data_IF_289438547952
#
_entry.id   IF_289438547952
#
_cell.length_a   1.000
_cell.length_b   1.000
_cell.length_c   1.000
_cell.angle_alpha   90.00
_cell.angle_beta   90.00
_cell.angle_gamma   90.00
#
_symmetry.space_group_name_H-M   'P 1'
#
loop_
_entity.id
_entity.type
_entity.pdbx_description
1 polymer ?
#
# COMPACT_ATOMS: atom_id res chain seq x y z
N UNK A 1 -24.90 53.49 20.47
CA UNK A 1 -23.85 54.20 20.44
C UNK A 1 -22.87 53.25 21.41
N UNK A 2 -23.33 52.20 21.68
CA UNK A 2 -22.34 51.00 22.39
C UNK A 2 -21.50 50.11 21.65
N UNK A 3 -22.10 49.77 20.41
CA UNK A 3 -21.22 48.89 19.68
C UNK A 3 -20.01 49.60 19.03
N UNK A 4 -19.89 50.88 18.23
CA UNK A 4 -19.06 51.20 17.33
C UNK A 4 -17.67 51.32 18.91
N UNK A 5 -18.13 51.72 20.14
CA UNK A 5 -16.92 51.37 20.74
C UNK A 5 -16.07 49.75 21.44
N UNK A 6 -17.08 48.94 21.29
CA UNK A 6 -16.64 47.57 21.08
C UNK A 6 -15.82 46.88 20.53
N UNK A 7 -16.34 47.40 18.97
CA UNK A 7 -16.04 47.17 17.66
C UNK A 7 -14.55 47.86 17.41
N UNK A 8 -14.54 49.19 17.91
CA UNK A 8 -12.87 49.92 17.72
C UNK A 8 -11.64 49.37 18.90
N UNK A 9 -12.16 48.47 20.35
CA UNK A 9 -11.44 47.84 21.25
C UNK A 9 -11.21 46.56 20.79
N UNK A 10 -12.18 45.87 20.46
CA UNK A 10 -11.90 44.44 19.43
C UNK A 10 -11.08 44.66 17.94
N UNK A 11 -10.97 45.73 17.16
CA UNK A 11 -9.89 45.89 16.30
C UNK A 11 -8.65 45.89 16.47
N UNK A 12 -8.51 47.16 17.86
CA UNK A 12 -7.29 47.14 18.87
C UNK A 12 -6.62 45.82 19.07
N UNK A 13 -7.26 45.00 20.01
CA UNK A 13 -7.04 43.69 20.19
C UNK A 13 -6.80 42.71 19.44
N UNK A 14 -7.55 42.59 18.04
CA UNK A 14 -7.24 41.92 16.93
C UNK A 14 -6.21 42.61 16.22
N UNK A 15 -5.84 44.03 16.08
CA UNK A 15 -4.33 44.33 15.83
C UNK A 15 -3.09 44.14 16.93
N UNK A 16 -3.60 43.81 18.34
CA UNK A 16 -2.84 43.88 19.23
C UNK A 16 -2.17 41.98 18.78
N UNK A 17 -3.40 41.44 19.02
CA UNK A 17 -3.16 39.91 18.65
C UNK A 17 -2.68 39.66 17.57
N UNK A 18 -2.44 40.42 16.56
CA UNK A 18 -2.12 40.21 15.07
C UNK A 18 -0.89 40.94 14.84
N UNK A 19 0.00 41.93 15.61
CA UNK A 19 1.04 42.07 16.37
C UNK A 19 1.98 41.70 16.68
N UNK A 20 1.36 41.14 18.01
CA UNK A 20 1.81 39.71 18.46
C UNK A 20 2.29 39.08 17.75
N UNK A 21 1.44 38.50 16.72
CA UNK A 21 1.15 36.93 15.66
C UNK A 21 2.26 37.28 14.80
N UNK A 22 2.37 38.90 14.29
CA UNK A 22 3.51 39.32 13.47
C UNK A 22 4.99 39.52 13.78
N UNK A 23 5.26 39.84 14.97
CA UNK A 23 6.11 40.17 16.08
C UNK A 23 6.56 38.58 15.85
N UNK A 24 6.17 37.43 15.84
CA UNK A 24 6.71 36.23 15.56
C UNK A 24 7.31 35.86 14.15
N UNK A 25 6.84 36.71 13.11
CA UNK A 25 7.46 36.62 11.82
C UNK A 25 8.82 36.96 11.45
N UNK A 26 9.06 37.94 11.88
CA UNK A 26 10.23 39.13 11.95
C UNK A 26 11.50 38.74 12.60
N UNK A 27 12.11 37.65 12.23
CA UNK A 27 13.61 37.32 12.10
C UNK A 27 14.58 38.46 12.17
N UNK A 28 15.11 39.11 13.46
CA UNK A 28 16.41 40.05 13.04
C UNK A 28 17.65 39.21 13.05
N UNK A 29 18.23 38.23 12.29
CA UNK A 29 19.54 38.00 12.35
C UNK A 29 20.65 38.61 12.96
N UNK A 30 20.86 38.88 14.25
CA UNK A 30 21.83 39.36 14.95
C UNK A 30 22.15 38.44 16.47
N UNK A 31 23.08 37.34 15.99
CA UNK A 31 23.69 36.29 17.10
C UNK A 31 24.03 37.59 18.14
N UNK A 32 23.41 36.86 19.63
CA UNK A 32 24.64 37.24 20.77
C UNK A 32 23.66 37.14 21.87
N UNK A 33 24.11 35.74 22.72
CA UNK A 33 23.77 35.75 24.18
C UNK A 33 22.18 34.57 24.49
N UNK A 34 22.55 33.29 24.88
CA UNK A 34 21.60 31.97 24.67
C UNK A 34 21.31 32.20 25.94
N UNK A 35 21.13 32.81 27.48
CA UNK A 35 20.44 33.08 28.02
C UNK A 35 19.25 34.42 28.09
N UNK A 36 18.82 35.35 26.93
CA UNK A 36 18.35 36.09 26.06
C UNK A 36 17.70 35.56 25.40
N UNK A 37 17.59 34.45 25.46
CA UNK A 37 17.13 33.71 24.10
C UNK A 37 16.27 32.73 24.76
N UNK A 38 16.67 32.36 25.85
CA UNK A 38 15.73 31.25 27.23
C UNK A 38 14.61 32.46 27.99
N UNK A 39 15.34 33.52 27.62
CA UNK A 39 14.47 34.65 29.05
C UNK A 39 13.13 34.98 27.66
N UNK A 40 13.86 35.24 26.16
CA UNK A 40 12.69 35.24 25.25
C UNK A 40 11.35 34.81 25.32
N UNK A 41 11.88 33.32 25.14
CA UNK A 41 11.02 32.00 24.71
C UNK A 41 10.18 31.60 26.30
N UNK A 42 10.69 32.03 27.22
CA UNK A 42 10.02 31.99 27.94
C UNK A 42 8.96 33.40 28.67
N UNK A 43 9.71 34.68 28.04
CA UNK A 43 8.23 35.58 28.29
C UNK A 43 7.17 34.85 26.72
N UNK A 44 7.73 34.67 26.05
CA UNK A 44 6.91 33.95 24.78
C UNK A 44 5.42 33.02 25.29
N UNK A 45 6.30 31.89 26.02
CA UNK A 45 5.08 30.78 26.55
C UNK A 45 4.24 31.73 27.78
N UNK A 46 4.57 32.28 28.33
CA UNK A 46 3.96 33.46 29.16
C UNK A 46 3.07 34.18 28.27
N UNK A 47 3.35 34.48 27.18
CA UNK A 47 2.67 35.74 26.33
C UNK A 47 1.22 34.55 25.64
N UNK A 48 1.66 33.50 25.16
CA UNK A 48 0.97 32.53 24.42
C UNK A 48 -0.41 32.21 25.39
N UNK A 49 0.18 31.68 26.96
CA UNK A 49 -0.75 30.89 27.92
C UNK A 49 -1.43 31.92 28.39
N UNK A 50 -0.96 33.45 28.66
CA UNK A 50 -1.89 34.80 28.76
C UNK A 50 -2.77 34.83 27.74
N UNK A 51 -2.75 35.20 26.31
CA UNK A 51 -3.73 35.14 25.48
C UNK A 51 -4.46 33.88 25.40
N UNK A 52 -4.43 32.76 25.62
CA UNK A 52 -5.13 31.33 25.81
C UNK A 52 -5.78 31.92 27.21
N UNK A 53 -5.32 32.12 27.89
CA UNK A 53 -6.22 32.49 29.43
C UNK A 53 -7.14 33.44 29.09
N UNK A 54 -6.81 34.18 28.70
CA UNK A 54 -7.62 35.61 28.11
C UNK A 54 -8.80 35.12 27.08
N UNK A 55 -8.14 34.17 26.33
CA UNK A 55 -9.79 33.94 25.51
C UNK A 55 -10.17 32.87 26.35
N UNK A 56 -9.96 32.26 27.20
CA UNK A 56 -11.17 31.81 28.26
C UNK A 56 -11.79 32.08 29.02
N UNK A 57 -11.18 33.52 29.13
CA UNK A 57 -11.82 34.10 30.16
C UNK A 57 -13.67 34.58 29.66
N UNK A 58 -14.26 34.35 30.61
CA UNK A 58 -15.67 34.74 30.72
C UNK A 58 -16.40 35.70 29.84
N UNK A 59 -15.30 36.69 29.99
CA UNK A 59 -15.52 38.61 29.44
C UNK A 59 -15.50 38.35 27.88
N UNK A 60 -14.44 37.62 27.61
CA UNK A 60 -14.26 37.57 25.77
C UNK A 60 -14.75 36.96 25.27
N UNK A 61 -15.32 35.59 26.22
CA UNK A 61 -16.83 34.58 25.86
C UNK A 61 -17.98 35.79 25.61
N UNK A 62 -18.07 36.07 26.60
CA UNK A 62 -19.28 37.42 26.07
C UNK A 62 -19.05 38.53 25.33
N UNK A 63 -18.02 38.96 25.51
CA UNK A 63 -17.69 39.23 23.83
C UNK A 63 -17.80 38.73 22.71
N UNK A 64 -17.29 37.52 22.48
CA UNK A 64 -17.99 36.77 21.34
C UNK A 64 -19.10 36.62 21.18
N UNK A 65 -19.91 36.55 22.08
CA UNK A 65 -21.74 36.68 22.65
C UNK A 65 -21.95 37.87 21.80
N UNK A 66 -21.76 38.94 22.66
CA UNK A 66 -21.88 40.23 21.85
C UNK A 66 -21.25 40.42 20.69
N UNK A 67 -20.76 40.02 20.19
CA UNK A 67 -20.34 39.82 18.54
C UNK A 67 -21.24 38.90 17.71
N UNK A 68 -22.02 37.98 18.40
CA UNK A 68 -22.85 37.32 17.59
C UNK A 68 -24.52 38.37 17.81
N UNK A 69 -24.82 38.86 19.19
CA UNK A 69 -25.98 39.52 19.17
C UNK A 69 -25.66 40.71 18.34
N UNK A 70 -25.05 41.28 18.13
CA UNK A 70 -25.11 42.58 17.32
C UNK A 70 -24.47 42.30 15.55
N UNK A 71 -24.66 41.16 15.27
CA UNK A 71 -24.62 40.74 14.09
C UNK A 71 -23.11 41.33 13.15
N UNK A 72 -21.99 41.37 14.10
CA UNK A 72 -20.40 41.75 13.20
C UNK A 72 -20.24 41.02 12.37
N UNK A 73 -19.37 41.71 11.21
CA UNK A 73 -18.84 40.84 10.23
C UNK A 73 -17.89 40.43 11.04
N UNK A 74 -17.15 40.63 11.95
CA UNK A 74 -16.17 40.00 12.77
C UNK A 74 -16.56 38.83 13.53
N UNK A 75 -17.82 38.63 14.02
CA UNK A 75 -18.06 37.58 15.28
C UNK A 75 -17.52 36.06 14.27
N UNK A 76 -17.63 35.72 13.10
CA UNK A 76 -16.92 34.16 12.08
C UNK A 76 -15.37 34.13 12.16
N UNK A 77 -15.06 35.09 12.13
CA UNK A 77 -13.20 35.29 11.23
C UNK A 77 -12.79 34.69 13.50
N UNK A 78 -13.71 35.38 14.29
CA UNK A 78 -12.90 35.45 15.55
C UNK A 78 -13.47 33.86 16.12
N UNK A 79 -14.40 33.39 15.84
CA UNK A 79 -14.64 32.23 15.91
C UNK A 79 -13.46 31.40 15.01
N UNK A 80 -13.64 31.14 14.51
CA UNK A 80 -12.92 30.68 13.28
C UNK A 80 -11.01 30.68 13.37
N UNK A 81 -10.88 31.70 14.27
CA UNK A 81 -9.29 31.45 14.80
C UNK A 81 -9.49 31.14 16.36
N UNK A 82 -10.44 31.26 16.98
CA UNK A 82 -10.54 30.37 18.06
C UNK A 82 -10.48 29.11 18.05
N UNK A 83 -10.89 28.34 16.98
CA UNK A 83 -11.45 27.22 16.73
C UNK A 83 -10.04 26.13 16.48
N UNK A 84 -9.61 27.09 15.40
CA UNK A 84 -8.16 26.44 14.99
C UNK A 84 -7.05 26.27 16.13
N UNK A 85 -6.61 27.25 16.64
CA UNK A 85 -5.98 27.26 17.95
C UNK A 85 -6.20 26.11 19.26
N UNK A 86 -7.68 25.97 18.93
CA UNK A 86 -8.52 25.09 20.24
C UNK A 86 -8.33 23.35 19.44
N UNK A 87 -8.22 23.11 18.05
CA UNK A 87 -8.40 21.93 17.91
C UNK A 87 -7.23 21.50 17.55
N UNK A 88 -5.77 21.90 17.47
CA UNK A 88 -4.59 21.92 17.57
C UNK A 88 -4.02 21.44 18.84
N UNK A 89 -4.57 22.50 19.44
CA UNK A 89 -3.92 21.80 21.02
C UNK A 89 -4.71 20.51 21.22
N UNK A 90 -5.82 20.50 21.59
CA UNK A 90 -7.03 19.57 22.07
C UNK A 90 -6.37 18.19 21.18
N UNK A 91 -5.33 17.59 20.20
CA UNK A 91 -5.42 17.19 18.88
C UNK A 91 -3.96 16.73 19.64
N UNK A 92 -2.65 17.99 20.14
CA UNK A 92 -1.67 17.63 20.56
C UNK A 92 -1.59 17.03 21.80
N UNK A 93 -2.71 17.26 22.18
CA UNK A 93 -3.02 16.39 23.90
C UNK A 93 -3.53 15.51 23.71
N UNK A 94 -4.05 15.14 22.48
CA UNK A 94 -4.92 13.49 22.87
C UNK A 94 -3.84 12.47 22.22
N UNK A 95 -2.82 13.20 20.80
CA UNK A 95 -1.61 12.26 21.08
C UNK A 95 -0.33 12.39 21.82
N UNK A 96 -0.30 13.33 22.81
CA UNK A 96 0.61 13.52 24.15
C UNK A 96 2.14 13.06 23.63
N UNK A 97 2.97 13.80 23.08
CA UNK A 97 4.07 12.79 22.99
C UNK A 97 5.53 11.88 24.21
N UNK A 98 4.71 11.73 25.23
CA UNK A 98 5.00 11.33 26.82
C UNK A 98 4.65 9.67 26.69
N UNK A 99 3.13 10.08 25.60
CA UNK A 99 2.93 8.32 25.20
C UNK A 99 3.07 7.78 23.78
N UNK A 100 2.97 8.77 22.60
CA UNK A 100 3.59 8.74 21.14
C UNK A 100 4.44 7.57 20.90
N UNK A 101 5.35 7.61 21.67
CA UNK A 101 6.83 6.65 21.79
C UNK A 101 6.72 5.43 22.48
N UNK A 102 5.79 5.73 23.40
CA UNK A 102 5.74 4.73 24.74
C UNK A 102 4.78 3.61 24.03
N UNK A 103 5.26 2.53 23.54
CA UNK A 103 4.11 1.31 23.65
C UNK A 103 3.93 0.64 22.36
N UNK A 104 3.05 0.09 21.68
CA UNK A 104 3.56 -0.65 20.42
C UNK A 104 2.88 1.07 19.36
N UNK A 105 4.06 0.90 18.03
CA UNK A 105 4.02 1.94 17.39
C UNK A 105 3.05 1.60 15.91
N UNK A 106 2.36 0.91 16.32
CA UNK A 106 0.99 0.18 15.38
C UNK A 106 -0.20 1.08 16.14
N UNK A 107 0.00 1.06 17.43
CA UNK A 107 -1.42 1.78 18.09
C UNK A 107 -1.49 3.28 17.93
N UNK A 108 0.09 4.04 17.77
CA UNK A 108 0.15 5.37 17.69
C UNK A 108 0.06 5.79 16.52
N UNK A 109 0.03 4.91 15.52
CA UNK A 109 -0.06 4.98 14.02
C UNK A 109 -0.99 5.08 14.18
N UNK A 110 -2.34 4.11 14.74
CA UNK A 110 -4.02 4.46 14.20
C UNK A 110 -4.23 5.91 15.26
N UNK A 111 -3.81 5.72 16.26
CA UNK A 111 -4.40 7.39 17.12
C UNK A 111 -3.49 8.34 16.18
N UNK A 112 -2.50 8.17 15.30
CA UNK A 112 -1.92 9.67 14.23
C UNK A 112 -2.91 9.83 13.25
N UNK A 113 -3.16 8.04 12.89
CA UNK A 113 -3.99 8.21 11.72
C UNK A 113 -5.87 9.17 12.00
N UNK A 114 -6.23 8.61 13.03
CA UNK A 114 -7.57 9.18 13.76
C UNK A 114 -7.61 10.59 13.75
N UNK A 115 -6.54 11.20 14.31
CA UNK A 115 -6.49 12.61 14.29
C UNK A 115 -6.27 13.71 13.04
N UNK A 116 -5.17 12.97 11.97
CA UNK A 116 -4.95 13.41 10.96
C UNK A 116 -6.55 13.63 10.20
N UNK A 117 -7.42 12.09 10.01
CA UNK A 117 -8.58 12.39 9.69
C UNK A 117 -9.87 13.36 10.12
N UNK A 118 -9.99 13.26 11.30
CA UNK A 118 -10.57 14.54 12.08
C UNK A 118 -10.19 15.67 11.27
N UNK A 119 -8.82 16.41 11.44
CA UNK A 119 -7.53 17.42 10.53
C UNK A 119 -8.36 17.62 9.22
N UNK A 120 -8.16 16.66 8.66
CA UNK A 120 -9.01 16.26 7.03
C UNK A 120 -9.94 16.88 6.77
N UNK A 121 -10.75 15.81 7.65
CA UNK A 121 -12.40 16.37 7.31
C UNK A 121 -13.00 17.76 8.27
N UNK A 122 -12.27 18.37 9.21
CA UNK A 122 -12.57 19.53 9.39
C UNK A 122 -12.01 20.67 8.44
N UNK A 123 -11.16 20.45 7.53
CA UNK A 123 -10.10 21.26 6.70
C UNK A 123 -11.47 20.96 5.27
N UNK A 124 -11.96 20.05 4.91
CA UNK A 124 -12.78 19.48 3.59
C UNK A 124 -13.75 20.23 4.20
N UNK A 125 -14.93 19.88 5.60
CA UNK A 125 -15.94 20.73 5.60
C UNK A 125 -15.95 22.68 5.84
N UNK A 126 -14.89 22.80 5.87
CA UNK A 126 -14.35 24.28 5.90
C UNK A 126 -14.74 24.81 4.43
N UNK A 127 -13.80 23.80 3.53
CA UNK A 127 -13.83 24.40 2.08
C UNK A 127 -15.39 24.04 1.60
N UNK A 128 -15.96 23.04 2.08
CA UNK A 128 -17.44 22.92 1.50
C UNK A 128 -18.29 24.36 1.78
N UNK A 129 -18.09 24.59 3.07
CA UNK A 129 -18.75 25.69 3.25
C UNK A 129 -18.65 27.31 2.61
N UNK A 130 -17.16 27.28 2.52
CA UNK A 130 -16.01 28.22 1.79
C UNK A 130 -16.92 28.40 0.35
N UNK A 131 -17.04 27.40 -0.35
CA UNK A 131 -17.76 27.03 -1.55
C UNK A 131 -18.98 27.57 -1.90
N UNK A 132 -20.37 27.84 -0.60
CA UNK A 132 -21.15 28.02 -0.88
C UNK A 132 -21.73 29.00 -0.30
N UNK A 133 -20.50 30.25 -0.20
CA UNK A 133 -20.73 31.54 0.39
C UNK A 133 -21.93 32.01 -0.11
N UNK A 134 -21.62 32.15 -1.41
CA UNK A 134 -22.63 32.82 -2.70
C UNK A 134 -23.87 32.93 -2.43
N UNK A 135 -24.27 31.21 -1.78
CA UNK A 135 -25.63 31.24 -1.75
C UNK A 135 -26.54 31.62 -0.52
N UNK A 136 -25.41 31.72 0.03
CA UNK A 136 -26.16 31.68 1.85
C UNK A 136 -26.74 33.73 1.54
N UNK A 137 -26.29 34.12 1.16
CA UNK A 137 -26.53 35.80 0.99
C UNK A 137 -27.89 35.59 0.01
N UNK A 138 -29.08 36.40 0.68
CA UNK A 138 -30.81 36.93 0.00
C UNK A 138 -30.09 38.14 -0.26
N UNK A 139 -30.83 38.73 -1.48
CA UNK A 139 -31.02 40.52 -1.37
C UNK A 139 -31.96 40.76 -0.22
N UNK A 140 -31.50 42.12 -0.31
CA UNK A 140 -31.34 43.46 -0.93
C UNK A 140 -29.46 43.65 0.09
N UNK A 141 -28.94 42.83 0.51
CA UNK A 141 -27.72 43.28 0.77
C UNK A 141 -26.80 42.63 -0.40
N UNK A 142 -25.60 43.55 -0.64
CA UNK A 142 -24.11 43.04 -1.03
C UNK A 142 -23.70 41.80 -0.78
N UNK A 143 -23.25 40.90 -1.03
CA UNK A 143 -22.35 39.72 -0.51
C UNK A 143 -21.22 40.70 -0.26
N UNK A 144 -21.17 40.74 0.83
CA UNK A 144 -19.55 41.03 1.51
C UNK A 144 -18.76 39.67 1.16
N UNK A 145 -17.35 39.77 -0.26
CA UNK A 145 -16.96 38.20 0.01
C UNK A 145 -16.01 38.00 1.22
N UNK A 146 -15.89 36.90 1.59
CA UNK A 146 -15.27 36.22 2.36
C UNK A 146 -13.43 36.42 1.86
N UNK A 147 -13.43 37.61 2.41
CA UNK A 147 -11.53 38.25 1.99
C UNK A 147 -10.44 37.60 2.88
N UNK A 148 -10.88 36.77 3.68
CA UNK A 148 -10.08 36.56 4.76
C UNK A 148 -8.92 35.19 4.43
N UNK A 149 -7.64 36.01 4.70
CA UNK A 149 -5.95 34.90 4.30
C UNK A 149 -6.39 33.63 4.66
N UNK A 150 -6.54 32.67 4.02
CA UNK A 150 -6.42 31.08 4.33
C UNK A 150 -5.57 31.02 5.12
N UNK A 151 -4.04 31.64 5.12
CA UNK A 151 -3.19 31.37 5.94
C UNK A 151 -3.29 31.62 7.45
N UNK A 152 -3.79 32.81 7.61
CA UNK A 152 -4.28 33.00 9.07
C UNK A 152 -5.20 31.92 9.65
N UNK A 153 -6.42 31.10 8.98
CA UNK A 153 -7.28 30.27 9.45
C UNK A 153 -6.87 28.93 9.54
N UNK A 154 -6.20 28.23 7.96
CA UNK A 154 -5.93 26.95 8.51
C UNK A 154 -4.42 27.04 8.32
N UNK A 155 -3.68 28.18 8.56
CA UNK A 155 -2.02 27.75 8.32
C UNK A 155 -1.59 26.87 9.75
N UNK A 156 -2.29 27.01 10.75
CA UNK A 156 -1.55 25.98 11.55
C UNK A 156 -2.28 24.77 11.42
N UNK A 157 -2.97 24.85 11.29
CA UNK A 157 -3.80 23.01 10.89
C UNK A 157 -2.80 22.36 9.82
N UNK A 158 -2.47 23.32 8.48
CA UNK A 158 -2.07 22.66 7.75
C UNK A 158 -0.74 22.74 8.13
N UNK A 159 0.12 23.60 8.84
CA UNK A 159 1.50 23.47 9.02
C UNK A 159 1.26 21.60 10.57
N UNK A 160 0.52 21.69 11.13
CA UNK A 160 0.60 20.40 11.92
C UNK A 160 0.56 19.32 11.28
N UNK A 161 -0.99 19.45 10.60
CA UNK A 161 -1.01 17.96 9.14
C UNK A 161 0.59 17.70 8.81
N UNK A 162 1.20 18.48 8.27
CA UNK A 162 2.30 18.22 7.58
C UNK A 162 3.21 17.81 8.72
N UNK A 163 3.08 18.38 10.56
CA UNK A 163 4.30 17.64 11.45
C UNK A 163 3.53 16.25 11.69
N UNK A 164 2.22 15.89 11.30
CA UNK A 164 1.99 14.36 11.86
C UNK A 164 2.03 14.00 10.58
N UNK A 165 2.25 13.99 9.47
CA UNK A 165 2.90 13.46 8.05
C UNK A 165 4.34 13.05 8.47
N UNK A 166 5.30 14.23 8.42
CA UNK A 166 6.86 13.58 8.95
C UNK A 166 6.61 12.59 10.20
N UNK A 167 6.05 12.58 11.10
CA UNK A 167 5.68 11.96 12.13
C UNK A 167 5.04 10.12 11.74
N UNK A 168 3.92 10.32 10.80
CA UNK A 168 4.03 8.96 10.14
C UNK A 168 4.80 8.51 9.59
N UNK A 169 5.15 9.03 8.55
CA UNK A 169 7.10 8.09 8.02
C UNK A 169 7.66 8.25 8.96
N UNK A 170 7.96 8.16 10.03
CA UNK A 170 8.95 7.84 11.18
C UNK A 170 7.98 6.83 11.46
N UNK A 171 7.07 6.55 11.86
CA UNK A 171 6.59 4.73 12.49
C UNK A 171 6.40 4.12 11.20
N UNK A 172 6.01 4.70 10.13
CA UNK A 172 5.86 3.79 9.78
C UNK A 172 7.27 3.30 8.96
N UNK A 173 8.59 3.69 9.47
CA UNK A 173 9.99 3.54 8.85
C UNK A 173 10.00 2.77 10.28
N UNK A 174 9.73 2.81 11.69
CA UNK A 174 9.94 2.22 12.60
C UNK A 174 9.39 0.75 12.37
N UNK A 175 8.30 1.01 12.51
CA UNK A 175 7.14 -0.81 11.99
C UNK A 175 8.18 -1.32 10.79
N UNK A 176 8.71 -1.16 9.74
CA UNK A 176 9.55 -2.18 9.62
C UNK A 176 11.08 -2.45 9.72
N UNK A 177 11.41 -1.71 10.74
CA UNK A 177 12.87 -1.60 11.13
C UNK A 177 12.54 -2.69 12.66
N UNK A 178 11.68 -2.80 13.33
CA UNK A 178 10.86 -3.60 14.06
C UNK A 178 11.15 -5.46 13.66
N UNK A 179 10.80 -5.31 12.13
CA UNK A 179 10.61 -6.98 11.99
C UNK A 179 11.80 -7.23 11.74
N UNK A 180 12.79 -6.44 11.82
CA UNK A 180 14.55 -6.57 11.58
C UNK A 180 15.17 -8.00 12.62
N UNK A 181 14.21 -7.56 14.05
CA UNK A 181 14.60 -8.24 15.37
C UNK A 181 14.10 -10.10 14.99
N UNK A 182 13.18 -10.35 13.75
CA UNK A 182 12.80 -11.76 13.93
C UNK A 182 13.61 -12.52 12.89
N UNK A 183 14.31 -11.53 11.79
CA UNK A 183 14.72 -11.58 10.83
C UNK A 183 15.64 -13.22 10.64
N UNK A 184 15.71 -14.22 9.93
CA UNK A 184 16.37 -15.13 10.26
C UNK A 184 16.86 -16.24 8.97
N UNK A 185 17.89 -15.79 8.69
CA UNK A 185 18.30 -16.52 7.21
C UNK A 185 19.53 -17.83 7.70
N UNK A 186 18.59 -18.78 7.14
CA UNK A 186 19.41 -20.34 7.20
C UNK A 186 20.78 -20.56 5.91
N UNK A 187 21.25 -21.35 5.99
CA UNK A 187 22.60 -21.52 5.07
C UNK A 187 24.30 -21.15 5.97
N UNK A 188 24.63 -21.48 5.35
CA UNK A 188 26.45 -21.44 5.31
C UNK A 188 26.81 -20.12 5.73
N UNK A 189 26.09 -18.85 5.45
CA UNK A 189 26.73 -17.14 5.97
C UNK A 189 25.43 -16.72 6.87
N UNK A 190 24.38 -17.37 6.55
CA UNK A 190 23.18 -17.12 7.26
C UNK A 190 23.37 -16.20 8.92
N UNK A 191 23.91 -16.82 9.62
CA UNK A 191 24.67 -16.27 11.03
C UNK A 191 25.03 -15.06 10.81
N UNK A 192 25.89 -15.25 9.71
CA UNK A 192 27.09 -13.79 9.61
C UNK A 192 26.01 -12.78 9.03
N UNK A 193 25.24 -13.26 8.33
CA UNK A 193 24.62 -12.25 7.72
C UNK A 193 23.14 -11.88 9.02
N UNK A 194 22.72 -12.47 9.28
CA UNK A 194 21.39 -12.03 10.54
C UNK A 194 22.63 -11.31 11.68
N UNK A 195 23.76 -12.08 12.10
CA UNK A 195 24.58 -10.63 13.23
C UNK A 195 24.71 -9.27 12.69
N UNK A 196 24.86 -9.02 11.53
CA UNK A 196 25.21 -7.91 10.82
C UNK A 196 23.87 -7.20 10.54
N UNK A 197 22.62 -8.08 10.73
CA UNK A 197 21.05 -7.02 10.41
C UNK A 197 21.18 -6.90 11.79
N UNK A 198 20.82 -7.68 12.82
CA UNK A 198 21.17 -7.34 14.56
C UNK A 198 22.02 -6.27 14.70
N UNK A 199 22.89 -6.09 14.59
CA UNK A 199 24.01 -4.62 14.40
C UNK A 199 23.31 -3.05 14.01
N UNK A 200 22.61 -3.39 12.69
CA UNK A 200 22.08 -2.54 12.39
C UNK A 200 20.17 -2.30 12.92
N UNK A 201 20.03 -3.58 13.32
CA UNK A 201 19.01 -3.05 14.30
C UNK A 201 19.02 -2.76 15.62
N UNK A 202 19.95 -3.04 16.54
CA UNK A 202 20.36 -1.97 17.40
C UNK A 202 20.72 -0.53 17.39
N UNK A 203 21.34 -0.20 16.44
CA UNK A 203 21.61 1.15 15.95
C UNK A 203 20.18 2.15 15.67
N UNK A 204 19.30 0.90 15.37
CA UNK A 204 18.28 1.70 14.81
C UNK A 204 17.69 2.11 16.31
N UNK A 205 17.03 1.08 17.26
CA UNK A 205 16.72 0.99 18.24
C UNK A 205 17.19 2.52 18.94
N UNK A 206 18.44 2.12 19.01
CA UNK A 206 18.89 3.24 19.91
C UNK A 206 18.58 5.07 19.06
N UNK A 207 18.76 5.06 17.79
CA UNK A 207 18.35 6.50 17.30
C UNK A 207 16.86 6.81 17.36
N UNK A 208 16.44 5.77 17.41
CA UNK A 208 14.47 5.80 17.72
C UNK A 208 14.39 6.35 19.36
N UNK A 209 14.67 5.85 20.17
CA UNK A 209 14.88 6.33 21.77
C UNK A 209 15.65 7.67 21.71
N UNK A 210 16.73 8.09 21.09
CA UNK A 210 17.20 8.95 21.17
C UNK A 210 16.35 10.44 20.29
N UNK A 211 15.50 9.41 19.67
CA UNK A 211 14.64 10.85 19.06
C UNK A 211 13.09 11.03 20.01
N UNK A 212 12.86 9.83 20.29
CA UNK A 212 11.47 9.91 21.52
C UNK A 212 12.10 11.09 22.77
N UNK A 213 13.48 10.71 23.35
CA UNK A 213 14.11 11.34 24.26
C UNK A 213 14.35 12.88 23.89
N UNK A 214 13.74 13.54 22.77
CA UNK A 214 14.38 15.20 22.48
C UNK A 214 13.36 15.58 23.59
N UNK A 215 14.45 17.07 23.62
CA UNK A 215 13.57 18.20 24.76
C UNK A 215 13.10 18.80 24.42
N UNK A 216 12.44 19.24 23.37
CA UNK A 216 11.54 20.48 23.15
C UNK A 216 9.97 19.32 22.47
N UNK A 217 8.74 19.35 22.49
CA UNK A 217 7.42 19.12 22.06
C UNK A 217 7.37 18.78 20.37
N UNK A 218 7.11 17.78 19.86
CA UNK A 218 7.92 17.27 18.56
C UNK A 218 6.06 17.79 17.87
N UNK A 219 5.56 17.81 18.67
CA UNK A 219 3.92 18.22 18.08
C UNK A 219 3.72 19.46 17.76
N UNK A 220 4.40 20.40 18.32
CA UNK A 220 4.41 21.88 18.24
C UNK A 220 4.78 22.07 16.60
N UNK A 221 3.99 22.99 15.88
CA UNK A 221 4.02 23.29 14.40
C UNK A 221 4.92 24.54 14.81
N UNK A 222 5.16 24.95 15.47
CA UNK A 222 6.60 26.50 15.61
C UNK A 222 7.52 25.95 15.71
N UNK A 223 7.46 24.57 16.45
CA UNK A 223 8.77 24.23 16.72
C UNK A 223 9.96 23.76 15.34
N UNK A 224 11.10 24.93 14.84
CA UNK A 224 11.48 24.53 14.10
C UNK A 224 13.16 23.99 13.85
N UNK A 225 13.22 23.26 14.94
CA UNK A 225 14.37 22.50 15.35
C UNK A 225 13.86 20.72 14.91
N UNK A 226 12.25 19.88 14.69
CA UNK A 226 12.13 19.51 14.36
C UNK A 226 12.46 18.73 13.06
N UNK A 227 12.34 19.81 12.11
CA UNK A 227 12.60 19.40 10.47
C UNK A 227 14.13 19.03 10.34
N UNK A 228 15.07 19.54 11.31
CA UNK A 228 16.68 19.52 11.43
C UNK A 228 16.95 17.94 11.67
N UNK A 229 15.79 17.72 12.79
CA UNK A 229 15.58 16.24 13.69
C UNK A 229 15.58 15.15 13.00
N UNK A 230 14.21 15.30 12.29
CA UNK A 230 14.15 14.39 10.79
C UNK A 230 14.76 13.77 9.98
N UNK A 231 15.63 15.38 9.48
CA UNK A 231 16.50 15.28 8.39
C UNK A 231 17.82 14.42 8.89
N UNK A 232 18.31 15.09 9.83
CA UNK A 232 19.15 13.67 10.32
C UNK A 232 18.52 12.39 10.80
N UNK A 233 17.10 12.23 11.75
CA UNK A 233 16.91 10.88 11.39
C UNK A 233 16.75 10.41 9.70
N UNK A 234 16.14 10.84 9.18
CA UNK A 234 16.01 10.04 7.76
C UNK A 234 17.57 10.28 6.66
N UNK A 235 18.43 10.90 7.34
CA UNK A 235 19.96 10.41 6.69
C UNK A 235 20.61 8.96 7.27
N UNK A 236 20.61 8.95 8.28
CA UNK A 236 21.10 7.45 9.22
C UNK A 236 19.93 6.54 8.80
N UNK A 237 18.84 6.47 8.38
CA UNK A 237 18.11 5.19 8.11
C UNK A 237 18.26 4.98 6.47
N UNK A 238 18.71 5.95 5.53
CA UNK A 238 19.17 5.82 4.49
C UNK A 238 20.73 5.22 4.48
N UNK A 239 21.70 5.40 5.20
CA UNK A 239 22.72 4.83 5.39
C UNK A 239 22.01 3.27 6.37
N UNK A 240 21.04 3.12 7.05
CA UNK A 240 21.11 1.89 7.15
C UNK A 240 20.33 1.16 6.18
N UNK A 241 19.71 1.93 5.04
CA UNK A 241 18.87 0.97 4.23
C UNK A 241 19.83 0.57 2.97
N UNK A 242 20.91 1.21 2.55
CA UNK A 242 22.11 1.10 1.98
C UNK A 242 23.19 -0.36 2.39
N UNK A 243 23.16 -0.32 3.73
CA UNK A 243 23.58 -1.46 4.80
C UNK A 243 23.05 -2.91 4.44
N UNK A 244 21.23 -2.86 4.39
CA UNK A 244 20.28 -3.74 4.76
C UNK A 244 20.40 -4.14 3.08
N UNK A 245 20.65 -3.13 2.37
CA UNK A 245 20.63 -3.33 0.92
C UNK A 245 21.59 -4.69 0.00
N UNK A 246 22.98 -4.00 0.88
CA UNK A 246 24.10 -4.77 0.92
C UNK A 246 24.02 -6.78 1.02
N UNK A 247 23.48 -6.81 2.12
CA UNK A 247 23.17 -7.28 3.20
C UNK A 247 22.05 -8.43 2.32
N UNK A 248 21.61 -8.13 1.81
CA UNK A 248 20.48 -8.99 1.23
C UNK A 248 20.44 -9.26 0.00
N UNK A 249 21.33 -8.16 -1.13
CA UNK A 249 22.05 -8.49 -1.91
C UNK A 249 23.09 -10.01 -1.94
N UNK A 250 23.46 -10.00 -0.43
CA UNK A 250 24.96 -10.93 -0.80
C UNK A 250 23.89 -12.47 -0.40
N UNK A 251 22.62 -12.27 0.64
CA UNK A 251 21.76 -13.19 0.88
C UNK A 251 21.00 -13.72 -0.71
N UNK A 252 21.08 -13.31 -1.66
CA UNK A 252 20.77 -13.53 -2.67
C UNK A 252 21.83 -13.85 -3.61
N UNK A 253 22.99 -13.59 -3.29
CA UNK A 253 24.20 -14.73 -3.80
C UNK A 253 24.10 -15.98 -3.59
N UNK A 254 23.79 -16.33 -2.03
CA UNK A 254 23.89 -17.49 -2.05
C UNK A 254 22.68 -18.47 -2.09
N UNK A 255 21.77 -18.17 -2.86
CA UNK A 255 20.81 -18.48 -3.13
C UNK A 255 20.73 -19.41 -4.64
N UNK A 256 21.01 -20.84 -4.65
CA UNK A 256 21.35 -21.32 -5.93
C UNK A 256 20.27 -21.91 -6.53
N UNK A 257 19.12 -22.01 -5.92
CA UNK A 257 18.08 -22.75 -6.75
C UNK A 257 16.41 -21.71 -6.88
N UNK A 258 15.66 -21.34 -7.24
CA UNK A 258 14.13 -20.50 -7.42
C UNK A 258 13.94 -20.93 -5.89
N UNK A 259 13.56 -22.32 -5.14
CA UNK A 259 12.92 -22.13 -3.79
C UNK A 259 13.41 -21.23 -3.21
N UNK A 260 14.99 -21.65 -2.88
CA UNK A 260 15.66 -20.29 -1.99
C UNK A 260 15.62 -19.15 -2.14
N UNK A 261 15.69 -18.31 -3.73
CA UNK A 261 15.24 -17.35 -3.82
C UNK A 261 13.75 -16.85 -3.42
N UNK A 262 12.77 -17.75 -3.08
CA UNK A 262 11.17 -17.01 -2.50
C UNK A 262 11.58 -17.00 -1.38
N UNK A 263 12.29 -18.25 -1.03
CA UNK A 263 12.21 -17.90 0.72
C UNK A 263 13.16 -17.03 1.00
N UNK A 264 14.53 -16.55 0.33
CA UNK A 264 14.88 -15.04 1.02
C UNK A 264 13.89 -14.01 0.98
N UNK A 265 13.17 -13.88 -0.54
CA UNK A 265 11.87 -12.92 -0.91
C UNK A 265 11.00 -12.73 0.58
N UNK A 266 10.61 -13.93 0.88
CA UNK A 266 9.91 -14.09 1.85
C UNK A 266 10.36 -13.51 3.31
N UNK A 267 11.44 -13.96 3.02
CA UNK A 267 12.21 -13.65 4.66
C UNK A 267 12.29 -12.30 4.92
N UNK A 268 12.82 -11.73 3.66
CA UNK A 268 12.92 -10.38 3.49
C UNK A 268 11.69 -9.09 3.78
N UNK A 269 10.44 -10.27 2.70
CA UNK A 269 9.46 -9.54 3.10
C UNK A 269 8.79 -7.86 2.70
N UNK A 270 8.51 -7.25 3.19
CA UNK A 270 8.14 -6.15 3.30
C UNK A 270 9.20 -5.17 3.46
N UNK A 271 10.45 -5.19 3.75
CA UNK A 271 11.58 -4.33 3.87
C UNK A 271 12.22 -4.75 2.40
N UNK A 272 12.04 -5.68 1.73
CA UNK A 272 12.66 -5.05 0.29
C UNK A 272 11.84 -3.94 -0.54
N UNK A 273 10.49 -3.83 -0.38
CA UNK A 273 9.74 -2.90 -0.85
C UNK A 273 10.31 -0.76 -0.43
N UNK A 274 11.41 -1.33 0.53
CA UNK A 274 12.27 0.24 0.64
C UNK A 274 12.88 0.89 -0.51
N UNK A 275 12.26 1.98 -0.64
CA UNK A 275 13.18 2.28 -2.30
C UNK A 275 14.42 2.22 -2.70
N UNK A 276 15.11 2.24 -2.05
CA UNK A 276 16.56 2.21 -1.99
C UNK A 276 16.94 0.18 -1.72
N UNK A 277 16.32 -0.35 -1.12
CA UNK A 277 16.50 -1.80 -1.05
C UNK A 277 16.10 -2.33 -2.65
N UNK A 278 14.90 -2.07 -2.67
CA UNK A 278 14.02 -2.38 -4.06
C UNK A 278 15.19 -2.10 -5.21
N UNK A 279 16.02 -0.73 -5.49
CA UNK A 279 16.48 -0.56 -6.46
C UNK A 279 17.93 -1.45 -6.33
N UNK A 280 18.10 -1.75 -5.39
CA UNK A 280 19.57 -2.32 -5.23
C UNK A 280 19.24 -4.28 -5.71
N UNK A 281 17.95 -4.28 -5.38
CA UNK A 281 17.65 -6.18 -5.40
C UNK A 281 17.12 -6.37 -6.93
N UNK A 282 16.86 -5.30 -7.16
CA UNK A 282 16.13 -5.54 -8.90
C UNK A 282 16.42 -6.61 -9.91
N UNK A 283 17.55 -6.69 -9.97
CA UNK A 283 18.46 -7.67 -10.82
C UNK A 283 18.27 -9.21 -10.19
N UNK A 284 18.69 -9.00 -8.69
CA UNK A 284 17.79 -10.37 -8.33
C UNK A 284 16.28 -11.19 -8.81
N UNK A 285 15.32 -10.16 -8.48
CA UNK A 285 13.83 -10.29 -9.38
C UNK A 285 14.07 -10.95 -10.83
N UNK A 286 14.69 -10.44 -11.56
CA UNK A 286 15.11 -9.91 -12.76
C UNK A 286 15.38 -11.70 -13.07
N UNK A 287 16.63 -12.04 -12.70
CA UNK A 287 17.25 -13.28 -12.54
C UNK A 287 16.30 -14.22 -12.08
N UNK A 288 15.36 -14.02 -11.20
CA UNK A 288 14.16 -14.97 -11.30
C UNK A 288 13.15 -15.42 -11.58
N UNK A 289 12.87 -14.19 -12.79
CA UNK A 289 12.20 -13.89 -13.28
C UNK A 289 12.36 -15.12 -14.73
N UNK A 290 13.61 -14.32 -15.24
CA UNK A 290 14.35 -15.48 -16.16
C UNK A 290 14.16 -17.15 -15.98
N UNK A 291 14.67 -17.33 -14.75
CA UNK A 291 15.03 -18.73 -14.08
C UNK A 291 13.54 -19.48 -14.48
N UNK A 292 12.41 -18.75 -13.99
CA UNK A 292 10.90 -19.29 -13.75
C UNK A 292 10.79 -19.57 -15.61
N UNK A 293 10.77 -18.57 -15.92
CA UNK A 293 10.50 -18.58 -17.69
C UNK A 293 11.05 -19.67 -18.34
N UNK A 294 12.83 -19.55 -17.85
CA UNK A 294 13.33 -21.29 -18.46
C UNK A 294 12.79 -22.24 -17.81
N UNK A 295 12.39 -22.28 -17.38
CA UNK A 295 11.50 -23.70 -16.42
C UNK A 295 10.33 -24.07 -17.06
N UNK A 296 9.46 -23.05 -17.27
CA UNK A 296 8.38 -23.31 -18.13
C UNK A 296 8.46 -23.57 -19.79
N UNK A 297 9.71 -23.07 -20.17
CA UNK A 297 9.97 -23.34 -21.52
C UNK A 297 10.21 -25.02 -21.44
N UNK A 298 11.28 -25.33 -20.43
CA UNK A 298 11.59 -26.97 -20.45
C UNK A 298 10.38 -27.51 -20.53
N UNK A 299 9.43 -27.49 -19.27
CA UNK A 299 8.28 -27.88 -19.19
C UNK A 299 7.17 -28.22 -20.29
N UNK A 300 7.55 -27.21 -21.37
CA UNK A 300 6.51 -27.30 -22.21
C UNK A 300 7.34 -28.22 -23.65
N UNK A 301 8.58 -27.78 -23.76
CA UNK A 301 9.38 -28.65 -24.68
C UNK A 301 9.23 -30.06 -24.28
N UNK A 302 9.20 -30.41 -23.21
CA UNK A 302 8.80 -31.52 -22.29
C UNK A 302 7.63 -31.96 -22.46
N UNK A 303 6.16 -31.71 -22.57
CA UNK A 303 4.91 -32.20 -22.78
C UNK A 303 4.98 -32.09 -24.64
N UNK A 304 5.58 -31.12 -25.33
CA UNK A 304 5.21 -31.41 -26.90
C UNK A 304 6.21 -32.65 -27.18
N UNK A 305 6.86 -32.86 -26.65
CA UNK A 305 8.01 -34.24 -26.87
C UNK A 305 6.73 -35.33 -26.61
N UNK A 306 6.53 -35.07 -25.11
CA UNK A 306 5.59 -36.65 -24.73
C UNK A 306 4.68 -36.58 -25.92
N UNK A 307 3.64 -35.43 -25.91
CA UNK A 307 2.34 -35.42 -26.82
C UNK A 307 2.79 -35.94 -28.26
N UNK A 308 4.32 -35.92 -28.85
CA UNK A 308 4.44 -36.41 -30.47
C UNK A 308 4.76 -37.61 -30.11
N UNK A 309 5.23 -38.20 -29.12
CA UNK A 309 5.85 -39.68 -28.69
C UNK A 309 4.45 -40.14 -28.69
N UNK A 310 3.45 -40.16 -27.43
CA UNK A 310 2.14 -40.75 -27.31
C UNK A 310 1.66 -40.89 -28.69
N UNK A 311 1.26 -39.51 -30.05
CA UNK A 311 0.38 -39.46 -31.05
C UNK A 311 1.27 -39.86 -32.22
N UNK A 312 2.53 -40.42 -32.02
CA UNK A 312 3.16 -40.95 -32.98
C UNK A 312 3.36 -42.53 -33.13
N UNK A 313 2.93 -42.87 -31.71
CA UNK A 313 3.06 -44.26 -31.32
C UNK A 313 1.61 -44.50 -31.48
N UNK A 314 0.59 -43.93 -31.51
CA UNK A 314 -0.87 -44.08 -31.45
C UNK A 314 -1.44 -44.14 -33.35
N UNK A 315 -0.11 -43.17 -34.23
CA UNK A 315 -0.18 -43.46 -35.81
C UNK A 315 0.13 -44.66 -36.03
N UNK A 316 1.22 -45.29 -35.28
CA UNK A 316 1.67 -46.33 -36.11
C UNK A 316 0.52 -47.63 -35.61
N UNK A 317 -0.26 -47.53 -34.26
CA UNK A 317 -1.29 -48.63 -34.10
C UNK A 317 -2.48 -48.67 -34.83
N UNK A 318 -2.70 -47.26 -34.98
CA UNK A 318 -3.62 -47.48 -36.21
C UNK A 318 -3.37 -48.16 -37.19
N UNK A 319 -2.17 -47.99 -37.92
CA UNK A 319 -1.51 -48.55 -39.44
C UNK A 319 -1.57 -49.72 -38.40
N UNK A 320 -1.23 -50.56 -38.12
CA UNK A 320 -1.01 -51.94 -37.65
C UNK A 320 -2.30 -52.28 -37.51
N UNK A 321 -3.39 -51.95 -36.92
CA UNK A 321 -4.25 -52.63 -36.55
C UNK A 321 -5.51 -52.69 -37.64
N UNK A 322 -5.25 -51.59 -38.56
CA UNK A 322 -5.61 -50.87 -39.98
C UNK A 322 -5.82 -52.58 -40.71
N UNK A 323 -4.23 -52.37 -40.92
CA UNK A 323 -4.09 -54.09 -41.63
C UNK A 323 -4.40 -55.17 -41.23
N UNK A 324 -4.54 -55.54 -40.41
CA UNK A 324 -4.76 -56.93 -39.25
C UNK A 324 -6.14 -57.04 -39.22
N UNK A 325 -6.73 -56.28 -38.74
CA UNK A 325 -8.13 -56.50 -38.24
C UNK A 325 -9.58 -56.07 -39.36
N UNK A 326 -8.99 -55.41 -40.32
CA UNK A 326 -10.31 -55.05 -41.42
C UNK A 326 -9.43 -55.77 -42.59
N UNK A 327 -8.54 -57.32 -42.32
CA UNK A 327 -8.68 -58.44 -43.11
C UNK A 327 -9.15 -59.40 -42.52
N UNK A 328 -9.70 -59.77 -41.50
CA UNK A 328 -10.49 -60.50 -40.77
C UNK A 328 -12.14 -60.30 -41.35
N UNK A 329 -12.55 -61.76 -41.55
CA UNK A 329 -14.39 -61.49 -41.09
C UNK A 329 -15.07 -60.93 -40.25
N UNK A 330 -16.38 -60.07 -40.62
CA UNK A 330 -16.94 -59.36 -39.68
C UNK A 330 -17.39 -60.15 -38.73
N UNK A 331 -18.00 -61.80 -39.25
CA UNK A 331 -18.71 -62.47 -38.62
C UNK A 331 -18.10 -63.66 -38.35
N UNK A 332 -18.22 -64.10 -37.00
CA UNK A 332 -17.73 -65.38 -36.62
C UNK A 332 -18.75 -66.21 -36.13
N UNK A 333 -18.85 -67.54 -36.62
CA UNK A 333 -19.70 -68.49 -36.09
C UNK A 333 -18.98 -68.91 -34.97
N UNK A 334 -19.49 -69.58 -33.73
CA UNK A 334 -19.01 -70.10 -32.61
C UNK A 334 -19.65 -71.39 -32.72
N UNK A 335 -18.87 -72.25 -32.02
CA UNK A 335 -19.27 -73.76 -32.00
C UNK A 335 -20.75 -74.16 -31.64
N UNK A 336 -21.18 -73.52 -31.33
CA UNK A 336 -22.94 -73.69 -30.73
C UNK A 336 -23.33 -73.22 -31.98
N UNK A 337 -22.85 -72.86 -33.01
CA UNK A 337 -23.97 -72.39 -34.70
C UNK A 337 -24.59 -70.84 -34.37
N UNK A 338 -23.95 -70.14 -33.06
CA UNK A 338 -24.73 -68.80 -33.34
C UNK A 338 -23.41 -67.91 -34.13
N UNK A 339 -24.08 -66.82 -34.58
CA UNK A 339 -23.25 -65.79 -34.82
C UNK A 339 -23.62 -64.67 -34.09
N UNK A 340 -21.53 -64.36 -34.56
CA UNK A 340 -21.32 -63.28 -33.35
C UNK A 340 -20.42 -62.17 -34.30
N UNK A 341 -20.10 -61.08 -33.61
CA UNK A 341 -19.95 -59.42 -34.34
C UNK A 341 -18.41 -59.79 -34.07
N UNK A 342 -17.23 -59.92 -35.17
CA UNK A 342 -15.89 -60.22 -34.83
C UNK A 342 -15.10 -58.46 -34.95
N UNK A 343 -15.92 -57.27 -34.10
CA UNK A 343 -15.28 -56.27 -33.95
C UNK A 343 -14.51 -56.44 -32.62
N UNK A 344 -13.08 -55.88 -32.73
CA UNK A 344 -11.88 -55.89 -31.84
C UNK A 344 -12.46 -54.42 -31.03
N UNK A 345 -11.80 -54.80 -29.53
CA UNK A 345 -11.97 -53.55 -28.68
C UNK A 345 -11.01 -52.31 -29.11
N UNK A 346 -9.61 -53.07 -29.24
CA UNK A 346 -8.67 -52.55 -29.35
C UNK A 346 -8.86 -51.09 -30.89
N UNK A 347 -9.73 -51.75 -32.18
CA UNK A 347 -9.82 -51.26 -33.02
C UNK A 347 -11.16 -49.81 -32.71
N UNK A 348 -11.93 -50.29 -31.60
CA UNK A 348 -13.07 -49.30 -31.19
C UNK A 348 -12.81 -48.35 -30.50
N UNK A 349 -11.57 -48.59 -29.52
CA UNK A 349 -10.93 -47.93 -28.51
C UNK A 349 -10.30 -46.53 -29.61
N UNK A 350 -9.36 -47.39 -30.98
CA UNK A 350 -8.64 -46.13 -31.71
C UNK A 350 -9.43 -45.71 -32.35
N UNK A 351 -10.54 -45.89 -32.82
CA UNK A 351 -11.65 -45.09 -33.18
C UNK A 351 -12.18 -43.75 -32.67
N UNK A 352 -12.58 -44.29 -30.88
CA UNK A 352 -13.28 -43.12 -30.55
C UNK A 352 -12.09 -42.21 -30.53
N UNK A 353 -10.92 -42.95 -30.22
CA UNK A 353 -9.50 -41.77 -29.98
C UNK A 353 -9.67 -41.08 -31.51
N UNK A 354 -9.90 -41.24 -32.59
CA UNK A 354 -9.54 -40.99 -33.71
C UNK A 354 -11.02 -40.06 -33.91
N UNK A 355 -12.27 -40.05 -33.23
CA UNK A 355 -13.18 -38.73 -32.76
C UNK A 355 -12.88 -38.01 -32.33
N UNK A 356 -12.81 -38.10 -31.55
CA UNK A 356 -11.69 -36.99 -30.32
C UNK A 356 -11.13 -36.05 -31.02
N UNK A 357 -10.21 -36.64 -31.58
CA UNK A 357 -8.96 -35.95 -32.15
C UNK A 357 -9.65 -34.66 -33.36
N UNK A 358 -10.83 -35.55 -33.90
CA UNK A 358 -10.82 -34.65 -35.04
C UNK A 358 -12.01 -33.52 -34.51
N UNK A 359 -12.63 -33.83 -33.36
CA UNK A 359 -13.75 -33.13 -32.71
C UNK A 359 -12.46 -32.24 -31.99
N UNK A 360 -11.38 -32.39 -31.67
CA UNK A 360 -10.26 -31.46 -31.32
C UNK A 360 -9.89 -30.36 -32.39
N UNK A 361 -10.14 -30.72 -33.52
CA UNK A 361 -9.38 -29.91 -34.54
C UNK A 361 -7.87 -30.16 -35.18
N UNK A 362 -8.17 -31.38 -34.66
CA UNK A 362 -6.23 -31.27 -34.85
C UNK A 362 -5.91 -31.78 -36.87
N UNK A 363 -5.07 -31.40 -36.63
CA UNK A 363 -4.95 -31.26 -38.22
C UNK A 363 -3.73 -31.97 -38.94
N UNK A 364 -2.78 -32.97 -38.09
CA UNK A 364 -1.73 -33.69 -38.30
C UNK A 364 -2.08 -35.52 -38.11
N UNK A 365 -3.41 -35.52 -38.30
CA UNK A 365 -4.24 -36.53 -38.03
C UNK A 365 -4.11 -37.67 -39.67
N UNK A 366 -3.47 -38.94 -39.10
CA UNK A 366 -2.78 -40.23 -40.49
C UNK A 366 -3.92 -40.01 -41.26
N UNK A 367 -3.53 -39.85 -42.79
CA UNK A 367 -5.09 -40.27 -43.70
C UNK A 367 -5.72 -41.51 -43.62
N UNK A 368 -4.65 -42.65 -42.93
CA UNK A 368 -5.49 -43.87 -42.62
C UNK A 368 -6.61 -43.76 -41.68
N UNK A 369 -5.91 -43.04 -40.46
CA UNK A 369 -6.98 -42.85 -39.15
C UNK A 369 -8.47 -42.04 -39.65
N UNK A 370 -8.30 -40.97 -40.99
CA UNK A 370 -9.30 -40.43 -41.26
C UNK A 370 -10.43 -41.33 -42.43
N UNK A 371 -9.59 -42.03 -43.19
CA UNK A 371 -10.28 -43.33 -44.02
C UNK A 371 -11.25 -44.45 -42.96
N UNK A 372 -10.02 -44.56 -41.89
CA UNK A 372 -10.87 -45.61 -41.05
C UNK A 372 -11.90 -45.18 -40.54
N UNK A 373 -12.03 -43.86 -39.73
CA UNK A 373 -13.36 -43.51 -39.38
C UNK A 373 -14.83 -43.05 -39.83
N UNK A 374 -14.17 -42.74 -41.66
CA UNK A 374 -15.20 -42.16 -42.30
C UNK A 374 -15.65 -43.93 -42.64
N UNK A 375 -14.77 -44.84 -42.88
CA UNK A 375 -15.27 -46.06 -43.54
C UNK A 375 -16.04 -47.01 -42.34
N UNK A 376 -15.65 -46.58 -41.08
CA UNK A 376 -16.18 -47.38 -40.12
C UNK A 376 -17.43 -47.08 -39.40
N UNK A 377 -17.60 -45.78 -39.87
CA UNK A 377 -18.85 -45.27 -39.67
C UNK A 377 -20.09 -45.85 -40.65
N UNK A 378 -19.13 -45.76 -41.27
CA UNK A 378 -20.44 -46.82 -42.76
C UNK A 378 -21.12 -48.40 -41.77
N UNK A 379 -19.68 -49.26 -41.05
CA UNK A 379 -19.99 -50.38 -40.33
C UNK A 379 -20.32 -50.46 -39.60
N UNK A 380 -19.86 -49.38 -38.32
CA UNK A 380 -21.08 -49.24 -37.13
C UNK A 380 -22.80 -49.22 -37.57
N UNK A 381 -22.80 -48.27 -38.51
CA UNK A 381 -24.68 -48.61 -38.87
C UNK A 381 -25.10 -49.63 -39.41
N UNK A 382 -23.94 -50.62 -39.95
CA UNK A 382 -24.27 -51.70 -40.90
C UNK A 382 -24.82 -52.55 -39.85
N UNK A 383 -23.24 -52.71 -38.66
CA UNK A 383 -23.31 -53.17 -37.51
C UNK A 383 -24.21 -53.80 -36.66
N UNK A 384 -24.81 -52.17 -36.42
CA UNK A 384 -25.77 -51.74 -35.63
C UNK A 384 -27.13 -52.41 -35.88
N UNK A 385 -27.34 -52.49 -37.23
CA UNK A 385 -28.55 -52.83 -37.97
C UNK A 385 -28.25 -54.65 -37.61
N UNK A 386 -27.24 -55.18 -38.47
CA UNK A 386 -27.26 -56.35 -38.18
C UNK A 386 -27.23 -56.87 -36.91
N UNK A 387 -26.60 -56.04 -35.79
CA UNK A 387 -26.81 -56.77 -34.28
C UNK A 387 -28.35 -56.59 -33.85
N UNK A 388 -29.39 -56.04 -34.25
CA UNK A 388 -30.77 -55.74 -34.26
C UNK A 388 -31.48 -57.14 -35.02
N UNK A 389 -30.65 -57.45 -36.02
CA UNK A 389 -31.38 -58.81 -37.05
C UNK A 389 -30.79 -59.64 -36.57
N UNK A 390 -29.86 -60.09 -35.31
CA UNK A 390 -29.18 -61.23 -34.73
C UNK A 390 -30.05 -60.99 -33.44
N UNK A 391 -30.35 -59.93 -32.73
CA UNK A 391 -31.39 -60.00 -31.43
C UNK A 391 -32.72 -60.47 -31.69
N UNK A 392 -33.54 -60.60 -32.98
CA UNK A 392 -34.95 -60.86 -33.62
C UNK A 392 -34.64 -62.01 -33.73
#
# INVERSE_FOLDING_TARGET
MVSGGCECEIFKWNKNVFRTLKYFTKKKKNAIFQVKEIEFWRQRLENVESIYNQMRDPRVKKMASILELTKSPYSQCFKALLKDVIIVSQAAKYLDQSTLFAGDVEDSLKRLEHVTNILTYYTEMFEMFRSKLDNYFKYPAEPMPWNFDEELVLGRITNFQKRLAEIKTLFETAQEYFKLEKMEFAGLKGKVLCSKIYDIYEKFVKLYNEFAELQYDILIPEETRFADSVAFFLAKIEEFDRQLANIFDQAFSECHNTELIFKAIWIIGSMANRPIIMAQLWHNYERLLQRIHHHFDEIKSYIDTMEHEIFTDWAKKIVNISNVHLSKSLLTIHENKLLDLNFDPELTALLRETRYMIIMKRTDLPEEAIRLFYRTQYFFESTYNLSLLIRW
#
